data_IF_692922748288
#
_entry.id   IF_692922748288
#
_cell.length_a   1.000
_cell.length_b   1.000
_cell.length_c   1.000
_cell.angle_alpha   90.00
_cell.angle_beta   90.00
_cell.angle_gamma   90.00
#
_symmetry.space_group_name_H-M   'P 1'
#
loop_
_entity.id
_entity.type
_entity.pdbx_description
1 polymer ?
#
# COMPACT_ATOMS: atom_id res chain seq x y z
N UNK A 1 -20.84 -39.13 14.04
CA UNK A 1 -19.96 -38.04 13.50
C UNK A 1 -20.04 -36.54 13.81
N UNK A 2 -21.32 -35.90 14.36
CA UNK A 2 -21.20 -34.85 14.03
C UNK A 2 -20.54 -34.21 15.28
N UNK A 3 -19.71 -34.90 16.67
CA UNK A 3 -18.99 -34.34 17.70
C UNK A 3 -17.63 -33.84 17.41
N UNK A 4 -17.38 -34.42 16.24
CA UNK A 4 -15.71 -34.52 15.57
C UNK A 4 -15.48 -33.00 14.66
N UNK A 5 -16.61 -32.86 14.18
CA UNK A 5 -16.20 -31.65 13.30
C UNK A 5 -16.68 -30.28 13.87
N UNK A 6 -16.91 -30.69 15.23
CA UNK A 6 -17.31 -29.18 15.66
C UNK A 6 -16.24 -28.93 17.33
N UNK A 7 -15.58 -29.90 17.03
CA UNK A 7 -14.24 -29.86 18.14
C UNK A 7 -13.18 -29.44 16.98
N UNK A 8 -12.87 -30.19 15.57
CA UNK A 8 -11.93 -29.53 14.55
C UNK A 8 -12.16 -28.13 14.32
N UNK A 9 -13.18 -27.64 14.17
CA UNK A 9 -13.56 -26.09 14.19
C UNK A 9 -13.56 -24.94 15.40
N UNK A 10 -13.43 -25.68 16.36
CA UNK A 10 -13.50 -24.71 17.58
C UNK A 10 -11.66 -24.76 17.94
N UNK A 11 -11.01 -26.24 17.66
CA UNK A 11 -9.40 -25.75 17.38
C UNK A 11 -8.48 -24.90 16.48
N UNK A 12 -8.91 -25.02 15.41
CA UNK A 12 -8.63 -23.81 14.29
C UNK A 12 -9.06 -22.94 15.17
N UNK A 13 -9.72 -21.68 15.61
CA UNK A 13 -10.06 -20.71 16.34
C UNK A 13 -9.36 -20.56 16.93
N UNK A 14 -9.15 -21.26 18.35
CA UNK A 14 -8.34 -21.25 19.23
C UNK A 14 -6.68 -20.98 18.94
N UNK A 15 -6.27 -21.87 17.87
CA UNK A 15 -4.70 -21.81 17.36
C UNK A 15 -4.70 -20.49 16.59
N UNK A 16 -5.77 -19.80 15.85
CA UNK A 16 -5.31 -18.49 15.13
C UNK A 16 -5.12 -17.60 16.02
N UNK A 17 -6.53 -17.31 17.31
CA UNK A 17 -6.09 -16.47 18.38
C UNK A 17 -4.73 -16.33 19.26
N UNK A 18 -3.94 -18.00 19.52
CA UNK A 18 -2.66 -17.82 20.22
C UNK A 18 -1.72 -17.57 19.18
N UNK A 19 -1.87 -17.46 18.03
CA UNK A 19 -0.40 -17.23 17.02
C UNK A 19 -0.85 -15.76 16.86
N UNK A 20 -1.33 -14.53 17.76
CA UNK A 20 -1.20 -13.13 17.06
C UNK A 20 -0.82 -12.49 18.02
N UNK A 21 -0.53 -13.08 19.25
CA UNK A 21 0.24 -12.42 20.56
C UNK A 21 1.32 -12.58 20.74
N UNK A 22 2.32 -13.16 20.08
CA UNK A 22 3.62 -13.09 19.65
C UNK A 22 4.51 -12.45 18.64
N UNK A 23 5.78 -11.68 18.91
CA UNK A 23 6.99 -11.27 18.42
C UNK A 23 6.90 -9.90 17.48
N UNK A 24 6.75 -9.04 18.24
CA UNK A 24 7.20 -7.61 18.13
C UNK A 24 8.25 -7.94 17.96
N UNK A 25 9.24 -7.89 16.95
CA UNK A 25 10.79 -8.47 16.47
C UNK A 25 10.84 -7.15 15.20
N UNK A 26 11.27 -5.77 15.91
CA UNK A 26 11.75 -4.62 15.70
C UNK A 26 12.71 -5.23 13.81
N UNK A 27 12.06 -4.86 12.72
CA UNK A 27 13.00 -5.01 11.67
C UNK A 27 12.72 -3.53 10.91
N UNK A 28 13.92 -3.08 11.10
CA UNK A 28 14.13 -1.93 10.23
C UNK A 28 14.85 -2.13 8.79
N UNK A 29 14.14 -2.02 7.42
CA UNK A 29 14.00 -2.12 6.29
C UNK A 29 14.65 -1.09 5.69
N UNK A 30 16.15 -1.45 5.18
CA UNK A 30 16.95 -0.21 4.58
C UNK A 30 16.22 0.00 3.08
N UNK A 31 16.13 1.12 2.80
CA UNK A 31 15.06 1.43 1.61
C UNK A 31 16.27 0.77 0.22
N UNK A 32 15.53 -0.01 -0.20
CA UNK A 32 16.33 -0.96 -1.41
C UNK A 32 15.84 0.28 -3.04
N UNK A 33 16.61 1.24 -2.88
CA UNK A 33 16.17 2.09 -4.24
C UNK A 33 16.37 1.40 -5.48
N UNK A 34 15.14 0.42 -6.59
CA UNK A 34 15.71 0.38 -7.31
C UNK A 34 16.68 1.71 -8.26
N UNK A 35 18.04 1.21 -8.73
CA UNK A 35 18.82 2.00 -9.59
C UNK A 35 18.52 1.99 -11.19
N UNK A 36 18.09 2.90 -11.42
CA UNK A 36 17.97 3.00 -12.84
C UNK A 36 19.15 2.69 -13.49
N UNK A 37 19.45 2.10 -14.70
CA UNK A 37 20.07 1.80 -15.97
C UNK A 37 21.31 2.85 -15.93
N UNK A 38 22.77 2.87 -15.61
CA UNK A 38 24.07 3.22 -16.10
C UNK A 38 24.15 4.71 -15.99
N UNK A 39 24.86 5.09 -14.82
CA UNK A 39 25.83 6.13 -14.64
C UNK A 39 27.19 5.81 -14.95
N UNK A 40 27.95 6.78 -15.70
CA UNK A 40 29.24 6.30 -16.46
C UNK A 40 29.71 6.71 -15.21
N UNK A 41 31.28 5.59 -15.47
CA UNK A 41 32.13 5.94 -14.15
C UNK A 41 32.80 7.51 -14.22
N UNK A 42 33.23 7.42 -12.79
CA UNK A 42 33.61 8.85 -12.78
C UNK A 42 35.38 8.75 -13.48
N UNK A 43 35.90 9.76 -13.97
CA UNK A 43 36.88 10.23 -15.27
C UNK A 43 38.40 9.16 -13.81
N UNK A 44 39.28 9.43 -14.26
CA UNK A 44 40.85 8.67 -13.74
C UNK A 44 41.11 9.80 -13.21
N UNK A 45 42.46 9.60 -12.18
CA UNK A 45 42.94 10.51 -11.34
C UNK A 45 44.05 10.77 -12.17
N UNK A 46 44.62 12.43 -12.29
CA UNK A 46 45.55 12.80 -13.18
C UNK A 46 47.07 12.11 -12.68
N UNK A 47 48.41 12.16 -13.37
CA UNK A 47 49.08 11.45 -12.64
C UNK A 47 50.44 12.11 -12.20
N UNK A 48 51.00 11.97 -10.78
CA UNK A 48 51.53 12.81 -10.33
C UNK A 48 53.00 13.14 -10.84
N UNK A 49 53.66 14.66 -11.23
CA UNK A 49 54.51 14.92 -11.62
C UNK A 49 55.91 13.98 -11.22
N UNK A 50 56.86 14.23 -12.28
CA UNK A 50 58.06 13.65 -11.76
C UNK A 50 59.00 14.42 -11.19
N UNK A 51 60.15 14.08 -9.89
CA UNK A 51 60.61 14.73 -9.00
C UNK A 51 62.04 15.29 -10.24
N UNK A 52 62.35 17.20 -9.70
CA UNK A 52 63.59 17.26 -9.98
C UNK A 52 64.76 16.88 -10.00
N UNK A 53 65.73 16.79 -11.08
CA UNK A 53 66.83 16.18 -10.60
C UNK A 53 67.76 17.08 -10.05
N UNK A 54 68.73 16.28 -8.97
CA UNK A 54 70.04 17.11 -8.36
C UNK A 54 71.13 18.02 -8.99
N UNK A 55 71.43 19.20 -8.85
CA UNK A 55 72.36 19.40 -9.09
C UNK A 55 73.80 18.65 -8.44
N UNK A 56 74.84 18.75 -9.63
CA UNK A 56 76.06 17.65 -9.13
C UNK A 56 77.41 19.08 -8.61
N UNK A 57 77.47 18.23 -7.71
CA UNK A 57 78.56 18.94 -6.67
C UNK A 57 80.22 19.42 -8.22
N UNK A 58 80.77 20.56 -7.13
CA UNK A 58 82.06 21.08 -7.82
C UNK A 58 83.36 20.00 -7.34
N UNK A 59 83.86 20.30 -8.54
CA UNK A 59 84.98 19.05 -8.08
C UNK A 59 86.01 19.59 -7.76
N UNK A 60 87.20 19.03 -6.73
CA UNK A 60 88.18 19.05 -6.20
C UNK A 60 89.53 19.65 -7.07
N UNK A 61 89.99 20.65 -7.15
CA UNK A 61 90.84 20.81 -8.35
C UNK A 61 91.83 22.00 -7.05
N UNK A 62 93.14 21.20 -7.34
CA UNK A 62 94.09 21.64 -6.31
C UNK A 62 94.48 23.35 -6.75
N UNK A 63 94.54 24.29 -5.41
CA UNK A 63 95.44 25.60 -5.08
C UNK A 63 95.79 26.08 -6.08
N UNK A 64 95.34 26.62 -6.88
CA UNK A 64 95.82 28.29 -7.72
C UNK A 64 94.76 29.12 -6.94
N UNK A 65 94.89 30.58 -6.59
CA UNK A 65 94.04 31.57 -6.20
C UNK A 65 93.15 31.60 -7.72
N UNK A 66 91.87 31.39 -7.18
CA UNK A 66 91.11 31.31 -8.70
C UNK A 66 89.58 32.25 -8.39
N UNK A 67 89.72 33.47 -8.75
CA UNK A 67 88.88 34.10 -8.91
C UNK A 67 87.41 34.22 -8.48
N UNK A 68 86.78 34.87 -7.31
CA UNK A 68 85.32 34.71 -6.96
C UNK A 68 84.17 34.01 -7.98
N UNK A 69 83.70 32.72 -7.63
CA UNK A 69 82.97 32.05 -7.93
C UNK A 69 81.91 33.31 -9.32
N UNK A 70 81.69 32.33 -10.37
CA UNK A 70 80.97 32.71 -11.52
C UNK A 70 79.43 33.12 -11.14
N UNK A 71 78.47 34.09 -11.24
CA UNK A 71 77.44 33.85 -11.05
C UNK A 71 76.69 32.94 -11.32
N UNK A 72 75.85 32.09 -10.63
CA UNK A 72 75.03 30.96 -11.08
C UNK A 72 74.44 31.17 -12.72
N UNK A 73 74.58 30.24 -13.17
CA UNK A 73 73.51 30.55 -14.91
C UNK A 73 72.03 30.39 -14.34
N UNK A 74 71.48 30.90 -15.28
CA UNK A 74 69.70 30.98 -15.24
C UNK A 74 69.32 28.98 -15.43
N UNK A 75 68.43 28.75 -14.24
CA UNK A 75 67.94 27.47 -14.40
C UNK A 75 67.46 26.77 -15.83
N UNK A 76 67.80 25.58 -16.64
CA UNK A 76 67.04 25.75 -17.71
C UNK A 76 65.45 25.80 -18.00
N UNK A 77 65.22 25.86 -19.11
CA UNK A 77 63.57 25.52 -19.26
C UNK A 77 62.93 24.69 -18.56
N UNK A 78 61.87 24.28 -18.30
CA UNK A 78 61.35 23.06 -17.70
C UNK A 78 61.37 22.23 -18.84
N UNK A 79 61.27 20.79 -18.83
CA UNK A 79 61.22 19.49 -19.55
C UNK A 79 59.82 19.69 -20.42
N UNK A 80 60.17 19.13 -21.31
CA UNK A 80 58.44 18.71 -22.27
C UNK A 80 57.57 18.17 -21.45
N UNK A 81 56.25 18.01 -21.23
CA UNK A 81 55.31 17.32 -20.95
C UNK A 81 55.44 16.13 -20.93
N UNK A 82 55.10 15.02 -20.22
CA UNK A 82 55.10 13.92 -20.78
C UNK A 82 54.32 13.54 -21.33
N UNK A 83 54.07 12.78 -22.85
CA UNK A 83 53.43 11.67 -23.33
C UNK A 83 51.87 11.48 -22.38
N UNK A 84 51.08 12.06 -22.86
CA UNK A 84 49.86 11.54 -22.15
C UNK A 84 49.58 9.65 -22.28
N UNK A 85 49.26 9.39 -20.83
CA UNK A 85 49.17 7.70 -20.90
C UNK A 85 48.08 7.20 -21.85
N UNK A 86 48.18 6.16 -22.15
CA UNK A 86 47.65 5.09 -22.83
C UNK A 86 46.14 5.15 -22.14
N UNK A 87 45.16 5.51 -22.80
CA UNK A 87 43.49 4.94 -22.41
C UNK A 87 43.52 3.87 -21.93
N UNK A 88 43.21 3.70 -20.70
CA UNK A 88 42.84 2.58 -19.81
C UNK A 88 41.53 1.65 -20.76
N UNK A 89 42.07 0.30 -20.50
CA UNK A 89 41.31 -0.44 -21.47
C UNK A 89 39.73 -0.31 -20.93
N UNK A 90 38.93 -0.47 -21.98
CA UNK A 90 37.39 -0.06 -21.74
C UNK A 90 36.63 -1.31 -20.73
N UNK A 91 36.05 -0.66 -19.46
CA UNK A 91 35.52 -2.03 -18.18
C UNK A 91 34.60 -2.43 -19.30
N UNK A 92 34.50 -4.03 -18.58
CA UNK A 92 33.94 -5.27 -19.01
C UNK A 92 32.15 -4.30 -18.65
N UNK A 93 31.45 -4.73 -20.06
CA UNK A 93 30.14 -5.14 -19.93
C UNK A 93 29.84 -5.47 -18.19
N UNK A 94 28.75 -4.39 -17.99
CA UNK A 94 28.30 -5.60 -16.61
C UNK A 94 27.52 -6.80 -17.11
N UNK A 95 27.40 -7.29 -16.67
CA UNK A 95 27.32 -8.84 -16.78
C UNK A 95 25.04 -8.56 -16.27
N UNK A 96 24.35 -8.77 -17.35
CA UNK A 96 22.92 -8.47 -17.18
C UNK A 96 22.27 -9.73 -16.68
N UNK A 97 22.52 -10.04 -15.40
CA UNK A 97 22.13 -11.06 -14.45
C UNK A 97 20.71 -11.39 -14.76
N UNK A 98 19.93 -12.46 -15.55
CA UNK A 98 18.36 -12.25 -15.41
C UNK A 98 18.12 -13.05 -14.52
N UNK A 99 17.94 -12.16 -13.76
CA UNK A 99 17.27 -12.98 -12.20
C UNK A 99 16.26 -14.14 -12.81
N UNK A 100 16.06 -15.33 -12.64
CA UNK A 100 15.18 -16.17 -12.78
C UNK A 100 14.40 -15.88 -11.67
N UNK A 101 13.41 -15.43 -12.07
CA UNK A 101 11.92 -15.27 -11.32
C UNK A 101 10.71 -16.64 -11.32
N UNK A 102 11.21 -17.32 -11.63
CA UNK A 102 9.88 -18.40 -12.43
C UNK A 102 9.79 -18.97 -10.92
N UNK A 103 10.59 -19.31 -9.69
CA UNK A 103 9.73 -19.84 -8.75
C UNK A 103 9.46 -18.53 -7.65
N UNK A 104 9.27 -17.75 -8.11
CA UNK A 104 8.51 -16.48 -7.05
C UNK A 104 7.08 -16.39 -8.19
N UNK A 105 7.35 -16.43 -9.14
CA UNK A 105 6.00 -16.41 -10.24
C UNK A 105 4.86 -17.54 -9.63
N UNK A 106 5.60 -18.43 -9.51
CA UNK A 106 5.01 -19.91 -8.73
C UNK A 106 4.29 -19.60 -7.75
N UNK A 107 5.31 -18.80 -6.72
CA UNK A 107 4.95 -18.66 -5.38
C UNK A 107 3.70 -17.88 -5.49
N UNK A 108 3.52 -16.57 -6.32
CA UNK A 108 2.50 -15.78 -6.03
C UNK A 108 1.06 -16.22 -7.10
N UNK A 109 1.81 -16.99 -7.85
CA UNK A 109 0.15 -17.69 -8.46
C UNK A 109 -0.59 -18.90 -7.07
N UNK A 110 0.19 -19.12 -6.49
CA UNK A 110 -0.17 -20.31 -5.64
C UNK A 110 -1.25 -19.85 -4.42
N UNK A 111 -0.26 -18.62 -3.76
CA UNK A 111 -0.89 -17.48 -3.56
C UNK A 111 -2.13 -16.91 -3.60
N UNK A 112 -2.40 -16.02 -4.68
CA UNK A 112 -3.43 -15.65 -5.06
C UNK A 112 -4.21 -16.89 -5.29
N UNK A 113 -3.93 -18.05 -5.42
CA UNK A 113 -5.31 -18.86 -5.59
C UNK A 113 -5.85 -19.84 -4.35
N UNK A 114 -4.93 -19.39 -3.41
CA UNK A 114 -5.08 -19.78 -1.75
C UNK A 114 -6.12 -18.27 -1.40
N UNK A 115 -5.86 -17.20 -1.76
CA UNK A 115 -6.65 -16.53 -1.37
C UNK A 115 -7.80 -16.27 -1.71
N UNK A 116 -8.63 -16.53 -3.26
CA UNK A 116 -9.19 -16.92 -3.59
C UNK A 116 -10.75 -18.02 -2.75
N UNK A 117 -9.82 -19.02 -2.84
CA UNK A 117 -10.65 -19.95 -1.96
C UNK A 117 -10.85 -19.63 -0.54
N UNK A 118 -10.01 -18.99 -0.18
CA UNK A 118 -10.54 -18.00 1.40
C UNK A 118 -11.41 -17.16 1.28
N UNK A 119 -11.37 -16.30 0.26
CA UNK A 119 -12.95 -15.41 -0.18
C UNK A 119 -13.96 -15.80 -0.54
N UNK A 120 -13.82 -17.38 -1.22
CA UNK A 120 -14.71 -17.83 -1.29
C UNK A 120 -15.86 -18.70 0.05
N UNK A 121 -14.96 -18.84 0.66
CA UNK A 121 -15.24 -19.42 2.20
C UNK A 121 -15.59 -18.37 2.48
N UNK A 122 -15.47 -17.19 2.94
CA UNK A 122 -16.08 -15.99 3.51
C UNK A 122 -17.48 -15.93 3.16
N UNK A 123 -17.07 -15.53 1.76
CA UNK A 123 -18.77 -15.02 1.23
C UNK A 123 -19.53 -16.74 1.40
N UNK A 124 -19.26 -17.74 1.35
CA UNK A 124 -20.13 -18.92 1.72
C UNK A 124 -20.47 -18.43 3.23
N UNK A 125 -20.19 -18.19 3.66
CA UNK A 125 -20.07 -18.42 5.53
C UNK A 125 -20.69 -17.17 6.16
N UNK A 126 -20.17 -15.83 5.52
CA UNK A 126 -21.15 -14.97 6.26
C UNK A 126 -21.92 -13.74 4.99
N UNK A 127 -22.04 -14.03 3.81
CA UNK A 127 -22.86 -13.40 2.87
C UNK A 127 -23.79 -13.95 2.61
N UNK A 128 -25.10 -13.08 2.07
CA UNK A 128 -26.32 -12.99 1.48
C UNK A 128 -25.76 -12.70 0.19
N UNK A 129 -26.26 -13.69 -0.82
CA UNK A 129 -25.79 -13.20 -2.63
C UNK A 129 -26.76 -12.43 -3.19
N UNK A 130 -27.49 -11.62 -4.15
CA UNK A 130 -28.45 -11.49 -4.88
C UNK A 130 -27.69 -11.14 -6.64
N UNK A 131 -27.91 -11.49 -7.36
CA UNK A 131 -26.93 -11.64 -8.32
C UNK A 131 -25.69 -11.81 -8.51
N UNK A 132 -24.81 -10.62 -8.82
CA UNK A 132 -23.20 -10.49 -8.49
C UNK A 132 -23.44 -9.48 -7.42
N UNK A 133 -24.04 -9.19 -6.48
CA UNK A 133 -23.56 -8.80 -5.31
C UNK A 133 -23.55 -8.87 -4.30
N UNK A 134 -22.84 -9.10 -2.82
CA UNK A 134 -22.57 -9.75 -1.37
C UNK A 134 -22.82 -8.86 -0.53
N UNK A 135 -23.79 -8.98 0.52
CA UNK A 135 -24.10 -8.45 1.07
C UNK A 135 -23.45 -8.89 2.58
N UNK A 136 -22.64 -8.10 3.70
CA UNK A 136 -22.11 -8.53 5.00
C UNK A 136 -22.76 -7.39 6.14
N UNK A 137 -22.98 -8.28 7.20
CA UNK A 137 -23.12 -7.20 8.18
C UNK A 137 -22.33 -7.17 9.47
N UNK A 138 -22.05 -6.00 9.60
CA UNK A 138 -21.23 -5.79 10.65
C UNK A 138 -21.53 -6.05 11.95
N UNK A 139 -20.79 -6.73 12.98
CA UNK A 139 -20.79 -7.28 14.23
C UNK A 139 -21.22 -6.23 15.61
N UNK A 140 -20.95 -4.94 15.41
CA UNK A 140 -21.10 -3.84 16.00
C UNK A 140 -21.78 -2.61 15.27
N UNK A 141 -22.52 -2.61 16.59
CA UNK A 141 -23.59 -0.94 16.05
C UNK A 141 -22.43 0.11 16.36
N UNK A 142 -22.97 1.27 14.89
CA UNK A 142 -21.90 2.01 14.73
C UNK A 142 -22.85 3.57 14.82
N UNK A 143 -22.04 5.20 13.96
CA UNK A 143 -22.85 5.86 13.37
C UNK A 143 -22.92 5.87 11.94
N UNK A 144 -23.63 6.33 11.20
CA UNK A 144 -23.76 6.58 9.93
C UNK A 144 -22.22 6.61 9.22
N UNK A 145 -21.63 7.11 9.77
CA UNK A 145 -20.24 8.33 9.41
C UNK A 145 -19.20 7.37 9.34
N UNK A 146 -19.32 6.48 10.55
CA UNK A 146 -18.41 5.58 10.99
C UNK A 146 -18.76 4.24 9.91
N UNK A 147 -20.18 3.74 9.63
CA UNK A 147 -20.31 3.00 8.93
C UNK A 147 -20.01 3.04 7.55
N UNK A 148 -20.15 4.26 6.52
CA UNK A 148 -19.55 4.45 5.45
C UNK A 148 -17.59 4.61 5.61
N UNK A 149 -17.21 4.95 6.60
CA UNK A 149 -15.50 4.35 6.60
C UNK A 149 -15.28 3.23 6.79
N UNK A 150 -16.04 1.98 7.76
CA UNK A 150 -15.89 0.94 7.29
C UNK A 150 -16.28 -0.10 5.94
N UNK A 151 -17.69 0.53 5.48
CA UNK A 151 -17.52 -0.24 4.23
C UNK A 151 -16.70 0.08 3.05
N UNK A 152 -16.30 1.40 3.18
CA UNK A 152 -15.32 1.95 2.01
C UNK A 152 -14.04 1.24 2.79
N UNK A 153 -13.37 1.27 3.88
CA UNK A 153 -11.69 0.42 4.20
C UNK A 153 -12.26 -0.84 3.83
N UNK A 154 -13.31 -1.46 3.38
CA UNK A 154 -13.42 -3.03 2.80
C UNK A 154 -13.77 -2.88 1.39
N UNK A 155 -13.44 -1.60 0.61
CA UNK A 155 -13.38 -1.53 -0.99
C UNK A 155 -14.97 -2.06 -1.50
N UNK A 156 -15.85 -1.49 -0.19
CA UNK A 156 -17.34 -1.83 -0.53
C UNK A 156 -18.17 -0.21 -0.05
N UNK A 157 -19.53 -0.42 -0.42
CA UNK A 157 -20.75 0.95 0.16
C UNK A 157 -21.38 0.14 0.88
N UNK A 158 -22.15 1.15 1.84
CA UNK A 158 -23.17 1.20 2.20
C UNK A 158 -24.43 0.67 1.75
N UNK A 159 -24.76 -0.74 2.18
CA UNK A 159 -25.94 -1.54 0.93
C UNK A 159 -27.44 -0.18 0.67
N UNK A 160 -27.00 -0.47 -0.63
CA UNK A 160 -28.54 0.20 -0.91
C UNK A 160 -29.28 -0.23 -1.77
N UNK A 161 -30.50 -1.12 -0.61
CA UNK A 161 -31.73 -1.64 -1.76
C UNK A 161 -31.92 -1.51 -2.75
N UNK A 162 -31.96 -2.12 -4.18
CA UNK A 162 -32.95 -1.47 -5.58
C UNK A 162 -33.94 -2.11 -6.01
N UNK A 163 -34.10 -3.20 -5.10
CA UNK A 163 -35.03 -4.04 -5.27
C UNK A 163 -36.04 -4.50 -3.61
N UNK A 164 -36.85 -5.37 -3.68
CA UNK A 164 -37.78 -6.40 -2.64
C UNK A 164 -36.65 -7.33 -2.75
N UNK A 165 -35.73 -7.99 -3.64
CA UNK A 165 -34.82 -9.11 -2.60
C UNK A 165 -33.10 -8.84 -2.23
N UNK A 166 -33.01 -7.36 -2.60
CA UNK A 166 -31.86 -6.74 -2.33
C UNK A 166 -32.19 -6.51 -0.35
N UNK A 167 -33.25 -6.31 -0.94
CA UNK A 167 -34.29 -5.69 0.59
C UNK A 167 -34.11 -6.94 1.10
N UNK A 168 -34.53 -7.71 1.03
CA UNK A 168 -34.51 -9.27 1.89
C UNK A 168 -32.70 -9.79 2.30
N UNK A 169 -32.22 -9.86 1.19
CA UNK A 169 -31.37 -10.13 1.56
C UNK A 169 -30.23 -9.31 2.79
N UNK A 170 -30.20 -7.94 2.47
CA UNK A 170 -29.82 -7.55 3.91
C UNK A 170 -30.48 -7.74 5.15
N UNK A 171 -31.76 -7.73 5.24
CA UNK A 171 -32.19 -8.07 6.13
C UNK A 171 -31.70 -9.38 6.65
N UNK A 172 -31.75 -10.40 6.05
CA UNK A 172 -31.23 -11.62 6.38
C UNK A 172 -29.69 -11.47 6.95
N UNK A 173 -29.10 -10.58 6.41
CA UNK A 173 -27.73 -10.50 7.20
C UNK A 173 -27.67 -9.73 8.25
N UNK A 174 -28.30 -8.38 8.27
CA UNK A 174 -28.43 -8.17 9.13
C UNK A 174 -29.20 -8.52 10.68
N UNK A 175 -30.13 -8.86 10.53
CA UNK A 175 -31.06 -9.85 11.64
C UNK A 175 -31.06 -8.88 13.10
N UNK A 176 -30.97 -7.72 12.66
CA UNK A 176 -31.33 -6.41 13.92
C UNK A 176 -31.49 -4.94 12.77
N UNK A 177 -31.77 -4.35 13.39
CA UNK A 177 -31.83 -2.31 12.73
C UNK A 177 -30.58 -2.34 12.18
N UNK A 178 -30.48 -2.11 10.76
CA UNK A 178 -29.34 -1.54 10.33
C UNK A 178 -29.49 -0.42 9.43
N UNK A 179 -28.39 0.39 9.23
CA UNK A 179 -28.28 1.59 8.28
C UNK A 179 -28.04 1.15 7.09
N UNK A 180 -28.88 2.03 6.11
CA UNK A 180 -29.09 1.64 4.72
C UNK A 180 -28.57 2.87 4.38
N UNK A 181 -27.85 2.94 3.04
CA UNK A 181 -26.73 3.44 2.25
C UNK A 181 -27.71 4.72 1.52
N UNK A 182 -28.67 5.06 2.23
CA UNK A 182 -29.50 6.38 1.44
C UNK A 182 -29.72 7.42 2.86
N UNK A 183 -29.38 8.54 2.23
CA UNK A 183 -29.93 9.73 3.35
C UNK A 183 -30.57 10.93 2.54
N UNK A 184 -31.74 11.48 3.25
CA UNK A 184 -32.03 12.95 2.55
C UNK A 184 -31.09 14.42 2.95
N UNK A 185 -29.34 14.24 3.54
CA UNK A 185 -29.15 15.58 4.27
C UNK A 185 -28.77 16.56 2.90
N UNK A 186 -29.12 16.01 1.97
CA UNK A 186 -28.52 17.46 0.26
C UNK A 186 -29.81 18.31 0.65
N UNK A 187 -31.07 17.49 0.53
CA UNK A 187 -32.58 18.08 0.64
C UNK A 187 -33.35 17.12 1.31
N UNK A 188 -33.94 17.39 2.16
CA UNK A 188 -34.45 17.18 3.06
C UNK A 188 -36.41 16.60 2.11
N UNK A 189 -36.65 15.51 2.61
CA UNK A 189 -37.51 14.58 1.75
C UNK A 189 -37.02 13.91 0.37
N UNK A 190 -36.18 14.46 -0.11
CA UNK A 190 -34.82 13.87 -1.17
C UNK A 190 -34.19 12.60 -0.72
N UNK A 191 -34.81 11.57 -0.69
CA UNK A 191 -33.88 10.28 -0.02
C UNK A 191 -32.83 10.47 -1.77
N UNK A 192 -31.28 9.96 -1.26
CA UNK A 192 -30.54 9.86 -2.12
C UNK A 192 -29.56 8.68 -1.93
N UNK A 193 -28.87 7.99 -2.42
CA UNK A 193 -27.93 7.04 -2.49
C UNK A 193 -26.40 8.07 -2.11
N UNK A 194 -25.61 6.87 -1.24
CA UNK A 194 -24.29 7.91 -0.79
C UNK A 194 -23.67 8.44 -1.69
N UNK A 195 -24.07 8.45 -2.93
CA UNK A 195 -23.42 9.07 -4.22
C UNK A 195 -24.00 9.86 -4.89
N UNK A 196 -25.13 10.10 -4.47
CA UNK A 196 -25.79 11.37 -5.09
C UNK A 196 -27.02 11.26 -5.95
N UNK A 197 -27.48 9.48 -6.24
CA UNK A 197 -28.17 9.50 -7.00
C UNK A 197 -29.98 9.00 -6.52
N UNK A 198 -30.72 9.75 -6.77
CA UNK A 198 -32.08 9.80 -6.60
C UNK A 198 -32.49 8.20 -6.31
N UNK A 199 -32.61 7.43 -5.22
CA UNK A 199 -33.28 5.60 -4.97
C UNK A 199 -34.91 5.72 -5.48
N UNK A 200 -35.03 4.80 -6.21
CA UNK A 200 -36.00 4.65 -7.11
C UNK A 200 -37.23 3.32 -6.40
N UNK A 201 -36.44 2.37 -5.51
CA UNK A 201 -36.89 1.47 -4.83
C UNK A 201 -37.17 1.94 -3.45
N UNK A 202 -38.45 1.54 -2.70
CA UNK A 202 -38.80 2.07 -1.05
C UNK A 202 -39.27 1.22 -0.62
N UNK A 203 -38.74 1.07 0.63
CA UNK A 203 -39.96 0.08 1.36
C UNK A 203 -40.32 0.82 2.92
N UNK A 204 -40.94 2.12 2.62
CA UNK A 204 -40.50 2.93 4.20
C UNK A 204 -42.39 1.81 5.19
N UNK A 205 -41.75 1.84 5.92
CA UNK A 205 -42.46 1.36 7.21
C UNK A 205 -44.02 2.05 6.92
N UNK A 206 -44.84 2.17 7.64
CA UNK A 206 -46.26 2.98 8.05
C UNK A 206 -45.88 4.32 8.90
N UNK A 207 -46.21 5.34 8.23
CA UNK A 207 -45.65 6.50 8.89
C UNK A 207 -44.64 7.34 8.25
N UNK A 208 -43.60 6.73 8.08
CA UNK A 208 -42.33 6.82 7.39
C UNK A 208 -42.18 7.67 5.91
N UNK A 209 -41.18 8.12 5.74
CA UNK A 209 -39.98 8.42 6.18
C UNK A 209 -41.36 10.22 6.89
N UNK A 210 -40.99 10.55 8.15
CA UNK A 210 -41.37 11.16 9.57
C UNK A 210 -40.68 12.68 9.72
N UNK A 211 -39.32 12.22 9.45
CA UNK A 211 -37.94 13.31 10.54
C UNK A 211 -38.69 13.84 11.62
N UNK A 212 -39.18 13.25 12.52
CA UNK A 212 -39.01 13.45 13.95
C UNK A 212 -38.45 14.34 14.96
N UNK A 213 -38.20 15.80 15.06
CA UNK A 213 -37.37 16.43 16.23
C UNK A 213 -36.51 17.44 15.08
N UNK A 214 -36.72 17.28 13.70
CA UNK A 214 -35.76 17.69 12.46
C UNK A 214 -34.71 17.49 12.20
N UNK A 215 -34.13 16.23 12.14
CA UNK A 215 -33.01 15.91 12.27
C UNK A 215 -32.53 14.47 11.96
N UNK A 216 -33.71 13.94 11.31
CA UNK A 216 -33.69 11.89 11.04
C UNK A 216 -33.40 11.94 9.34
N UNK A 217 -31.96 12.13 9.17
CA UNK A 217 -31.92 12.70 7.78
C UNK A 217 -30.65 11.23 7.10
N UNK A 218 -31.54 10.01 7.68
CA UNK A 218 -30.56 8.85 7.48
C UNK A 218 -31.60 7.61 7.46
N UNK A 219 -31.56 6.97 6.82
CA UNK A 219 -32.57 5.42 6.84
C UNK A 219 -31.71 4.29 7.40
N UNK A 220 -32.52 3.51 8.37
CA UNK A 220 -31.99 2.27 8.76
C UNK A 220 -33.75 1.43 8.03
N UNK A 221 -32.71 -0.11 8.00
CA UNK A 221 -33.78 -1.01 8.05
C UNK A 221 -34.47 -1.98 8.92
N UNK A 222 -35.84 -1.73 9.18
CA UNK A 222 -36.22 -2.61 10.33
C UNK A 222 -36.42 -3.77 10.53
N UNK A 223 -36.41 -4.45 11.44
CA UNK A 223 -36.16 -6.00 11.70
C UNK A 223 -36.93 -6.51 10.80
N UNK A 224 -38.44 -6.40 10.16
CA UNK A 224 -39.82 -6.34 9.39
C UNK A 224 -39.45 -6.47 8.28
N UNK A 225 -38.22 -5.30 7.28
CA UNK A 225 -37.36 -5.45 6.31
C UNK A 225 -38.47 -3.97 6.12
N UNK A 226 -38.85 -3.07 7.02
CA UNK A 226 -39.32 -1.98 6.46
C UNK A 226 -38.69 -0.86 6.52
N UNK A 227 -38.60 0.68 6.53
CA UNK A 227 -37.98 1.78 6.34
C UNK A 227 -38.06 2.57 7.44
N UNK A 228 -37.52 2.75 8.15
CA UNK A 228 -37.36 4.50 8.89
C UNK A 228 -36.78 5.53 8.91
N UNK A 229 -36.72 6.49 8.90
CA UNK A 229 -35.57 7.32 8.96
C UNK A 229 -35.27 7.81 10.50
N UNK A 230 -34.47 8.46 10.52
CA UNK A 230 -33.10 8.28 12.05
C UNK A 230 -32.31 9.19 12.25
N UNK A 231 -31.92 9.67 13.67
CA UNK A 231 -30.80 10.78 13.42
C UNK A 231 -29.72 9.92 12.64
N UNK A 232 -28.87 10.55 12.16
CA UNK A 232 -27.25 10.05 11.83
C UNK A 232 -26.30 9.71 12.73
N UNK A 233 -26.56 10.18 14.10
CA UNK A 233 -25.73 9.91 15.10
C UNK A 233 -26.04 8.47 15.68
N UNK A 234 -27.27 8.29 15.94
CA UNK A 234 -27.38 7.10 16.85
C UNK A 234 -26.60 5.80 15.98
N UNK A 235 -26.52 4.61 16.53
CA UNK A 235 -25.92 3.57 16.62
C UNK A 235 -26.44 2.78 16.70
N UNK A 236 -26.44 1.52 15.13
CA UNK A 236 -27.09 1.29 14.16
C UNK A 236 -26.11 -0.05 14.28
N UNK A 237 -26.14 -1.65 13.27
CA UNK A 237 -25.34 -2.42 12.73
C UNK A 237 -25.58 -1.25 11.04
N UNK A 238 -24.14 -1.87 10.29
CA UNK A 238 -24.56 -1.39 9.33
C UNK A 238 -24.20 -3.00 8.33
N UNK A 239 -25.10 -2.37 7.03
CA UNK A 239 -24.81 -4.05 6.42
C UNK A 239 -23.69 -3.20 5.05
N UNK A 240 -22.80 -3.77 4.62
CA UNK A 240 -22.03 -3.00 3.31
C UNK A 240 -22.47 -4.26 2.13
N UNK A 241 -22.34 -3.21 1.34
CA UNK A 241 -22.07 -3.95 -0.20
C UNK A 241 -21.52 -4.05 -0.64
N UNK A 242 -21.08 -5.13 -1.58
CA UNK A 242 -20.07 -5.10 -2.51
C UNK A 242 -20.40 -6.06 -3.94
N UNK A 243 -19.49 -5.85 -5.28
CA UNK A 243 -20.07 -6.33 -6.18
C UNK A 243 -18.52 -6.91 -6.95
N UNK A 244 -18.81 -8.08 -7.50
CA UNK A 244 -17.32 -8.33 -8.17
C UNK A 244 -17.83 -8.24 -9.82
#
# INVERSE_FOLDING_TARGET
MSLFTSFLLLCVLTAVYAETLTEGAQSSCPVIACSSPGLNGFPGKDGHDGAKGEKGEPGQGLRGLQGPPGKVGPAGPPGNPGSKGATGPKGDRGESVEFDTTNIDLEIAALRSELRAMRKWVLLSMSENVGKKYFMSSVRRMPLNRAKALCSELQGTVATPRNAEENRAIQNVAKDVAFLGITDQRTENVFEDLTGNRVRYTNWNEGEPNNVGSGENCVVLLTNGKWNDVPCSDSFLVVCEFSD
#
